data_IF_657618479602
#
_entry.id   IF_657618479602
#
_cell.length_a   1.000
_cell.length_b   1.000
_cell.length_c   1.000
_cell.angle_alpha   90.00
_cell.angle_beta   90.00
_cell.angle_gamma   90.00
#
_symmetry.space_group_name_H-M   'P 1'
#
loop_
_entity.id
_entity.type
_entity.pdbx_description
1 polymer ?
#
# COMPACT_ATOMS: atom_id res chain seq x y z
N UNK A 1 19.97 23.10 20.02
CA UNK A 1 18.56 23.67 19.14
C UNK A 1 18.24 22.88 17.97
N UNK A 2 17.08 22.73 18.13
CA UNK A 2 16.66 21.92 16.70
C UNK A 2 16.72 22.49 15.71
N UNK A 3 17.35 22.16 14.33
CA UNK A 3 17.70 22.53 13.43
C UNK A 3 16.69 22.63 12.42
N UNK A 4 15.60 23.80 12.59
CA UNK A 4 14.60 24.42 11.88
C UNK A 4 14.77 23.57 10.33
N UNK A 5 13.90 23.05 9.95
CA UNK A 5 13.71 22.33 8.53
C UNK A 5 13.24 23.37 7.41
N UNK A 6 14.00 23.35 6.73
CA UNK A 6 13.87 24.40 5.41
C UNK A 6 12.58 24.03 4.34
N UNK A 7 11.91 24.86 4.07
CA UNK A 7 10.98 24.44 3.07
C UNK A 7 9.28 24.94 3.37
N UNK A 8 8.37 25.01 2.69
CA UNK A 8 7.44 25.39 2.33
C UNK A 8 6.20 24.71 3.56
N UNK A 9 5.78 25.22 4.46
CA UNK A 9 4.65 24.58 5.25
C UNK A 9 3.27 24.78 4.37
N UNK A 10 2.88 23.45 3.60
CA UNK A 10 2.10 22.99 3.33
C UNK A 10 1.54 21.53 3.75
N UNK A 11 -0.07 21.31 3.84
CA UNK A 11 -0.49 19.96 4.60
C UNK A 11 -1.39 19.60 3.76
N UNK A 12 -1.05 18.26 3.11
CA UNK A 12 -2.39 17.74 2.44
C UNK A 12 -2.18 16.35 1.85
N UNK A 13 -2.84 15.74 0.87
CA UNK A 13 -2.20 14.63 -0.09
C UNK A 13 -2.11 14.58 -0.78
N UNK A 14 -1.11 14.70 -1.44
CA UNK A 14 -0.87 14.24 -3.13
C UNK A 14 -0.66 12.54 -3.60
N UNK A 15 -1.84 12.33 -4.24
CA UNK A 15 -1.77 10.71 -5.16
C UNK A 15 -1.10 10.95 -6.16
N UNK A 16 0.00 9.67 -5.82
CA UNK A 16 1.22 9.32 -7.04
C UNK A 16 0.72 8.20 -7.72
N UNK A 17 0.49 8.03 -9.17
CA UNK A 17 0.45 7.13 -9.65
C UNK A 17 2.46 6.25 -9.61
N UNK A 18 2.42 5.78 -9.11
CA UNK A 18 3.82 5.46 -9.39
C UNK A 18 3.90 4.34 -10.04
N UNK A 19 4.86 4.61 -10.96
CA UNK A 19 5.70 4.09 -11.91
C UNK A 19 6.45 2.54 -11.05
N UNK A 20 6.86 1.59 -12.21
CA UNK A 20 7.74 0.93 -11.79
C UNK A 20 9.18 1.20 -11.89
N UNK A 21 10.15 0.16 -11.37
CA UNK A 21 11.37 0.71 -10.70
C UNK A 21 11.75 2.04 -9.83
N UNK A 22 11.07 2.11 -8.46
CA UNK A 22 10.89 3.37 -7.99
C UNK A 22 10.63 2.65 -6.14
N UNK A 23 11.35 3.19 -5.27
CA UNK A 23 10.93 2.80 -3.99
C UNK A 23 10.39 3.73 -3.62
N UNK A 24 9.08 3.30 -2.68
CA UNK A 24 7.98 4.98 -1.91
C UNK A 24 8.59 5.61 -1.49
N UNK A 25 10.23 5.25 -1.17
CA UNK A 25 10.85 6.67 -0.34
C UNK A 25 11.47 7.39 -1.57
N UNK A 26 11.76 7.03 -2.78
CA UNK A 26 12.27 7.62 -3.73
C UNK A 26 11.02 8.54 -4.39
N UNK A 27 9.97 8.25 -4.42
CA UNK A 27 8.81 9.00 -4.79
C UNK A 27 8.44 10.16 -3.88
N UNK A 28 8.37 9.61 -2.62
CA UNK A 28 8.05 10.75 -1.08
C UNK A 28 9.52 12.21 -1.59
N UNK A 29 10.72 11.30 -1.50
CA UNK A 29 12.02 12.67 -1.93
C UNK A 29 11.42 13.38 -3.33
N UNK A 30 11.22 12.57 -4.21
CA UNK A 30 10.83 13.67 -5.34
C UNK A 30 10.03 14.63 -4.93
N UNK A 31 8.67 13.95 -4.91
CA UNK A 31 7.64 14.73 -4.29
C UNK A 31 7.97 16.09 -3.20
N UNK A 32 8.66 15.88 -2.50
CA UNK A 32 9.19 16.50 -1.36
C UNK A 32 9.77 17.60 -1.71
N UNK A 33 11.35 17.40 -2.91
CA UNK A 33 11.72 18.63 -3.70
C UNK A 33 10.82 19.21 -4.62
N UNK A 34 9.74 18.74 -5.28
CA UNK A 34 8.76 19.54 -6.12
C UNK A 34 7.99 20.57 -5.76
N UNK A 35 7.72 20.25 -4.75
CA UNK A 35 6.81 21.27 -3.57
C UNK A 35 7.48 22.17 -2.39
N UNK A 36 8.90 21.80 -2.60
CA UNK A 36 9.59 22.24 -1.21
C UNK A 36 8.79 21.86 -0.18
N UNK A 37 8.68 21.13 0.13
CA UNK A 37 7.77 20.88 1.21
C UNK A 37 8.84 20.80 2.65
N UNK A 38 8.08 21.07 3.85
CA UNK A 38 8.94 20.52 5.18
C UNK A 38 9.13 19.57 5.42
N UNK A 39 7.63 18.64 5.24
CA UNK A 39 7.98 17.27 5.64
C UNK A 39 6.95 16.99 4.55
N UNK A 40 7.10 15.37 4.43
CA UNK A 40 6.20 14.45 3.65
C UNK A 40 6.81 12.94 4.66
N UNK A 41 5.46 12.61 3.81
CA UNK A 41 5.52 10.56 3.82
C UNK A 41 4.69 10.20 3.23
N UNK A 42 4.82 8.53 2.94
CA UNK A 42 3.41 7.72 2.27
C UNK A 42 2.86 7.03 3.43
N UNK A 43 1.63 6.59 2.80
CA UNK A 43 0.44 5.58 3.43
C UNK A 43 0.33 4.55 2.76
N UNK A 44 1.18 3.42 3.23
CA UNK A 44 1.41 2.08 2.71
C UNK A 44 2.46 2.22 1.27
N UNK A 45 4.04 1.16 2.05
CA UNK A 45 5.04 0.86 0.99
C UNK A 45 3.99 0.06 -0.16
N UNK A 46 4.54 0.01 -1.35
CA UNK A 46 4.96 -0.29 -2.49
C UNK A 46 5.88 -0.76 -2.83
N UNK A 47 6.94 -1.98 -2.96
CA UNK A 47 7.73 -2.52 -3.49
C UNK A 47 7.91 -1.80 -4.86
N UNK A 48 9.46 -1.67 -5.30
CA UNK A 48 10.21 -1.16 -6.21
C UNK A 48 9.52 -1.18 -7.96
N UNK A 49 9.06 -2.58 -7.61
CA UNK A 49 8.28 -3.13 -9.03
C UNK A 49 6.72 -2.53 -9.18
N UNK A 50 6.34 -2.59 -7.81
CA UNK A 50 4.79 -2.38 -7.93
C UNK A 50 4.57 -1.06 -8.61
N UNK A 51 3.13 -0.93 -9.16
CA UNK A 51 2.79 0.38 -9.57
C UNK A 51 1.30 0.97 -9.47
N UNK A 52 0.96 2.06 -9.13
CA UNK A 52 -0.45 2.78 -8.95
C UNK A 52 -0.29 3.15 -7.48
N UNK A 53 -1.36 3.74 -6.70
CA UNK A 53 -1.64 4.55 -6.26
C UNK A 53 -0.60 4.79 -4.88
N UNK A 54 0.09 6.10 -4.63
CA UNK A 54 0.95 5.69 -3.73
C UNK A 54 0.75 7.40 -3.07
N UNK A 55 -0.52 7.02 -1.93
CA UNK A 55 -0.40 8.47 -1.10
C UNK A 55 0.28 9.40 -0.38
N UNK A 56 0.80 10.79 -0.76
CA UNK A 56 1.92 10.97 -0.09
C UNK A 56 1.55 12.34 0.89
N UNK A 57 1.40 12.15 2.30
CA UNK A 57 0.77 12.77 3.41
C UNK A 57 2.21 14.13 3.49
N UNK A 58 1.33 15.40 3.42
CA UNK A 58 2.29 16.46 3.44
C UNK A 58 2.33 17.09 4.68
N UNK A 59 2.88 17.78 5.41
CA UNK A 59 2.71 18.40 6.24
C UNK A 59 1.95 17.39 7.63
N UNK A 60 1.07 18.31 7.85
CA UNK A 60 0.39 17.64 9.09
C UNK A 60 -0.53 16.38 8.87
N UNK A 61 -0.76 16.35 7.52
CA UNK A 61 -1.52 15.17 7.23
C UNK A 61 -0.30 13.90 7.12
N UNK A 62 0.89 14.20 7.64
CA UNK A 62 1.77 12.56 8.36
C UNK A 62 1.00 12.55 9.52
N UNK A 63 0.24 13.14 10.23
CA UNK A 63 -0.29 12.59 11.39
C UNK A 63 -1.58 12.09 11.34
N UNK A 64 -2.06 11.97 9.79
CA UNK A 64 -3.13 11.01 9.57
C UNK A 64 -2.38 10.24 9.02
N UNK A 65 -1.88 9.54 8.69
CA UNK A 65 -1.13 8.19 7.78
C UNK A 65 -1.59 6.98 8.24
N UNK A 66 -1.74 7.12 9.80
CA UNK A 66 -2.30 6.02 10.40
C UNK A 66 -3.85 5.44 9.56
N UNK A 67 -4.70 6.17 9.63
CA UNK A 67 -5.79 5.53 8.99
C UNK A 67 -6.20 5.23 7.74
N UNK A 68 -5.25 5.85 7.02
CA UNK A 68 -5.16 5.39 5.44
C UNK A 68 -4.45 4.35 5.26
N UNK A 69 -3.53 3.79 6.41
CA UNK A 69 -2.73 2.68 6.38
C UNK A 69 -3.20 1.27 6.59
N UNK A 70 -4.37 2.07 7.86
CA UNK A 70 -5.34 1.12 8.04
C UNK A 70 -6.37 0.22 7.61
N UNK A 71 -7.00 1.80 6.10
CA UNK A 71 -7.95 1.45 5.65
C UNK A 71 -7.44 0.03 4.68
N UNK A 72 -8.92 -0.22 3.70
CA UNK A 72 -8.71 -1.00 2.78
C UNK A 72 -7.98 -0.75 1.92
N UNK A 73 -7.52 -1.60 0.98
CA UNK A 73 -7.06 -1.18 -0.34
C UNK A 73 -6.94 -2.47 -1.30
N UNK A 74 -7.21 -1.98 -2.91
CA UNK A 74 -7.09 -3.17 -3.62
C UNK A 74 -6.19 -2.91 -4.26
N UNK A 75 -6.04 -4.45 -4.95
CA UNK A 75 -4.46 -4.54 -5.77
C UNK A 75 -5.18 -5.38 -7.16
N UNK A 76 -4.43 -5.28 -8.17
CA UNK A 76 -4.14 -6.00 -9.30
C UNK A 76 -3.33 -6.67 -9.70
N UNK A 77 -3.34 -7.49 -9.94
CA UNK A 77 -2.00 -8.32 -10.13
C UNK A 77 -1.85 -9.64 -10.99
N UNK A 78 -0.99 -9.69 -11.77
CA UNK A 78 -0.75 -11.06 -12.44
C UNK A 78 0.06 -12.20 -11.97
N UNK A 79 -0.35 -13.47 -11.20
CA UNK A 79 0.25 -14.52 -10.94
C UNK A 79 1.05 -15.50 -12.12
N UNK A 80 2.11 -15.52 -11.93
CA UNK A 80 3.00 -16.33 -13.40
C UNK A 80 3.09 -17.64 -12.14
N UNK A 81 2.05 -19.01 -12.99
CA UNK A 81 2.06 -20.22 -12.72
C UNK A 81 2.96 -21.25 -12.65
N UNK A 82 3.29 -22.16 -12.40
CA UNK A 82 3.77 -23.13 -13.10
C UNK A 82 5.33 -22.70 -11.92
N UNK A 83 6.17 -21.92 -11.36
CA UNK A 83 6.91 -21.68 -10.89
C UNK A 83 7.24 -20.50 -9.62
N UNK A 84 7.67 -21.27 -8.69
CA UNK A 84 8.21 -20.43 -7.38
C UNK A 84 9.73 -19.66 -7.48
N UNK A 85 9.47 -18.54 -7.09
CA UNK A 85 10.60 -17.70 -7.21
C UNK A 85 11.41 -17.49 -5.40
N UNK A 86 12.36 -17.35 -5.28
CA UNK A 86 13.10 -16.66 -4.23
C UNK A 86 12.62 -15.37 -3.29
N UNK A 87 11.76 -14.95 -3.85
CA UNK A 87 11.43 -13.42 -3.64
C UNK A 87 9.79 -13.17 -3.42
N UNK A 88 9.32 -14.46 -4.02
CA UNK A 88 7.73 -14.47 -4.04
C UNK A 88 7.00 -13.58 -5.49
N UNK A 89 8.27 -13.33 -6.58
CA UNK A 89 7.97 -12.21 -7.41
C UNK A 89 9.01 -12.11 -8.62
N UNK A 90 8.88 -11.72 -9.73
CA UNK A 90 9.44 -11.67 -10.88
C UNK A 90 11.07 -11.16 -11.05
N UNK A 91 11.04 -10.56 -9.72
CA UNK A 91 12.61 -9.83 -9.20
C UNK A 91 13.45 -11.19 -8.88
N UNK A 92 13.20 -12.59 -8.24
CA UNK A 92 13.81 -13.15 -7.90
C UNK A 92 14.24 -14.90 -8.86
N UNK A 93 15.26 -14.99 -8.17
CA UNK A 93 15.71 -16.40 -8.68
C UNK A 93 14.68 -17.64 -9.36
N UNK A 94 14.27 -18.45 -9.86
CA UNK A 94 13.39 -19.70 -10.01
C UNK A 94 14.21 -20.53 -9.35
N UNK A 95 13.31 -21.22 -8.34
CA UNK A 95 13.87 -22.23 -7.59
C UNK A 95 12.61 -23.62 -7.32
N UNK A 96 11.68 -23.44 -7.73
CA UNK A 96 11.37 -24.67 -8.35
C UNK A 96 10.10 -24.55 -9.44
N UNK A 97 9.93 -25.87 -10.28
CA UNK A 97 9.02 -25.28 -11.46
C UNK A 97 7.96 -26.81 -11.11
N UNK A 98 7.13 -26.68 -11.91
CA UNK A 98 5.88 -27.43 -12.38
C UNK A 98 5.44 -27.55 -13.54
N UNK A 99 5.35 -28.30 -14.48
CA UNK A 99 4.21 -28.30 -15.61
C UNK A 99 2.74 -28.70 -15.45
N UNK A 100 1.83 -28.48 -13.88
CA UNK A 100 0.98 -28.60 -13.78
C UNK A 100 -0.32 -27.06 -14.21
N UNK A 101 -0.97 -27.23 -14.84
CA UNK A 101 -1.52 -25.86 -14.94
C UNK A 101 -3.42 -26.30 -14.55
N UNK A 102 -3.41 -25.40 -13.30
CA UNK A 102 -4.92 -25.54 -13.37
C UNK A 102 -5.57 -25.20 -14.16
N UNK A 103 -6.93 -25.63 -13.76
CA UNK A 103 -8.21 -24.94 -14.74
C UNK A 103 -9.02 -23.94 -13.85
N UNK A 104 -9.42 -23.09 -14.27
CA UNK A 104 -10.44 -21.85 -13.75
C UNK A 104 -11.31 -22.22 -12.80
N UNK A 105 -11.66 -23.59 -13.04
CA UNK A 105 -12.91 -23.31 -11.67
C UNK A 105 -12.18 -23.86 -10.72
N UNK A 106 -10.70 -24.65 -10.77
CA UNK A 106 -9.98 -25.13 -9.42
C UNK A 106 -9.65 -24.07 -9.15
N UNK A 107 -9.01 -22.92 -9.97
CA UNK A 107 -8.82 -21.90 -9.42
C UNK A 107 -9.51 -20.95 -8.49
N UNK A 108 -10.53 -21.04 -8.99
CA UNK A 108 -11.66 -20.32 -8.42
C UNK A 108 -11.99 -20.75 -6.80
N UNK A 109 -12.27 -22.09 -6.75
CA UNK A 109 -12.67 -22.62 -5.80
C UNK A 109 -11.24 -22.87 -4.73
N UNK A 110 -9.84 -22.77 -5.13
CA UNK A 110 -8.64 -22.18 -4.24
C UNK A 110 -8.83 -20.29 -3.76
N UNK A 111 -9.42 -19.89 -4.57
CA UNK A 111 -9.24 -18.13 -3.79
C UNK A 111 -10.60 -18.26 -2.74
N UNK A 112 -11.65 -19.26 -2.54
CA UNK A 112 -12.21 -19.19 -1.55
C UNK A 112 -11.71 -19.61 0.04
N UNK A 113 -10.57 -19.94 0.05
CA UNK A 113 -9.95 -20.23 1.03
C UNK A 113 -9.32 -18.98 1.58
N UNK A 114 -9.17 -18.02 0.88
CA UNK A 114 -8.39 -16.76 0.78
C UNK A 114 -8.91 -15.73 1.33
N UNK A 115 -10.62 -15.71 1.12
CA UNK A 115 -11.62 -14.69 2.02
C UNK A 115 -11.53 -14.63 2.86
N UNK A 116 -11.61 -13.66 4.16
CA UNK A 116 -12.51 -13.34 5.50
C UNK A 116 -10.95 -12.92 6.18
N UNK A 117 -10.98 -13.84 7.36
CA UNK A 117 -9.66 -13.54 8.14
C UNK A 117 -8.98 -14.65 7.59
N UNK A 118 -7.45 -14.66 7.38
CA UNK A 118 -6.81 -15.43 7.07
C UNK A 118 -5.11 -15.47 7.59
N UNK A 119 -4.69 -16.95 7.81
CA UNK A 119 -3.15 -16.17 8.51
C UNK A 119 -1.93 -16.49 7.35
N UNK A 120 -1.34 -15.63 7.18
CA UNK A 120 -0.40 -15.12 6.40
C UNK A 120 0.79 -14.91 6.77
N UNK A 121 1.88 -15.80 5.90
CA UNK A 121 3.11 -15.68 6.06
C UNK A 121 3.91 -14.64 5.53
N UNK A 122 4.73 -13.73 5.94
CA UNK A 122 5.00 -12.33 4.73
C UNK A 122 5.92 -13.18 4.12
N UNK A 123 6.14 -12.57 3.03
CA UNK A 123 7.74 -12.90 2.25
C UNK A 123 9.17 -12.45 3.08
N UNK A 124 10.30 -13.24 2.81
CA UNK A 124 10.93 -13.43 3.42
C UNK A 124 11.96 -11.99 2.78
N UNK A 125 11.67 -11.44 1.87
CA UNK A 125 11.85 -10.11 1.54
C UNK A 125 11.03 -8.82 1.38
N UNK A 126 10.95 -8.57 3.25
CA UNK A 126 9.43 -7.95 3.67
C UNK A 126 10.54 -6.95 4.58
N UNK A 127 9.45 -5.38 4.33
CA UNK A 127 10.20 -4.68 5.85
C UNK A 127 9.40 -5.54 7.21
N UNK A 128 9.14 -6.66 7.39
CA UNK A 128 8.53 -6.84 8.63
C UNK A 128 10.02 -6.93 10.05
N UNK A 129 10.12 -6.37 10.88
CA UNK A 129 10.96 -6.37 11.79
C UNK A 129 10.84 -8.00 12.53
N UNK A 130 12.40 -8.44 12.44
CA UNK A 130 13.13 -9.67 13.34
C UNK A 130 13.56 -8.78 14.37
N UNK A 131 13.99 -8.57 15.79
CA UNK A 131 14.71 -8.83 17.02
C UNK A 131 14.96 -7.12 16.30
N UNK A 132 14.47 -6.23 15.71
CA UNK A 132 14.50 -4.74 15.50
C UNK A 132 15.46 -4.47 13.80
N UNK A 133 15.86 -5.26 13.40
CA UNK A 133 16.28 -5.50 11.63
C UNK A 133 15.22 -5.99 10.75
N UNK A 134 15.35 -5.38 9.74
CA UNK A 134 14.03 -6.01 8.62
C UNK A 134 14.50 -7.07 8.02
N UNK A 135 13.61 -7.74 7.91
CA UNK A 135 13.46 -8.96 7.16
C UNK A 135 14.46 -9.43 6.02
N UNK A 136 14.17 -8.25 5.05
CA UNK A 136 14.61 -8.52 3.68
C UNK A 136 16.13 -7.61 3.83
N UNK A 137 16.46 -7.36 4.77
CA UNK A 137 18.22 -7.24 4.89
C UNK A 137 19.00 -8.62 5.55
N UNK A 138 18.39 -9.28 6.53
CA UNK A 138 18.74 -10.29 6.77
C UNK A 138 18.77 -11.39 5.43
N UNK A 139 17.56 -11.21 5.02
CA UNK A 139 17.73 -12.15 3.42
C UNK A 139 18.03 -12.40 1.97
N UNK A 140 18.94 -10.91 2.70
CA UNK A 140 20.04 -10.33 1.50
C UNK A 140 21.27 -11.05 2.16
N UNK A 141 21.49 -10.62 3.17
CA UNK A 141 22.27 -11.06 4.20
C UNK A 141 23.11 -12.51 4.10
N UNK A 142 22.10 -13.70 3.57
CA UNK A 142 22.01 -15.00 3.00
C UNK A 142 21.39 -15.45 4.24
N UNK A 143 20.74 -14.72 5.69
CA UNK A 143 20.25 -15.81 6.73
C UNK A 143 19.33 -15.96 6.56
N UNK A 144 18.78 -17.40 7.07
CA UNK A 144 17.60 -18.28 6.96
C UNK A 144 16.40 -17.45 7.93
N UNK A 145 15.70 -16.73 7.29
CA UNK A 145 14.64 -15.88 8.20
C UNK A 145 13.22 -16.88 7.88
N UNK A 146 12.62 -17.05 9.49
CA UNK A 146 11.56 -17.34 9.77
C UNK A 146 10.53 -16.21 9.84
N UNK A 147 9.43 -16.30 9.29
CA UNK A 147 8.54 -15.33 10.05
C UNK A 147 7.00 -15.61 10.54
N UNK A 148 6.42 -15.52 11.55
CA UNK A 148 5.67 -15.89 12.12
C UNK A 148 4.60 -15.55 11.11
N UNK A 149 3.42 -15.93 11.26
CA UNK A 149 2.11 -16.00 10.25
C UNK A 149 1.35 -14.84 10.95
N UNK A 150 0.70 -14.07 10.42
CA UNK A 150 0.07 -12.69 10.87
C UNK A 150 -1.55 -12.83 10.15
N UNK A 151 -2.34 -12.23 11.46
CA UNK A 151 -3.60 -12.60 10.60
C UNK A 151 -3.51 -11.30 9.81
N UNK A 152 -4.69 -11.62 8.44
CA UNK A 152 -5.05 -10.51 7.07
C UNK A 152 -6.28 -10.42 7.01
N UNK A 153 -6.98 -9.28 7.04
CA UNK A 153 -8.73 -9.29 6.46
C UNK A 153 -8.13 -9.51 5.04
N UNK A 154 -9.41 -10.11 4.57
CA UNK A 154 -9.69 -10.26 3.03
C UNK A 154 -10.92 -10.19 2.52
N UNK A 155 -11.24 -8.43 1.98
CA UNK A 155 -12.64 -8.57 1.80
C UNK A 155 -13.05 -9.33 0.69
N UNK A 156 -12.28 -9.41 -0.94
CA UNK A 156 -12.36 -10.21 -1.56
C UNK A 156 -11.05 -10.41 -2.46
N UNK A 157 -11.57 -11.34 -2.90
CA UNK A 157 -10.06 -12.20 -4.12
C UNK A 157 -10.73 -12.60 -5.29
N UNK A 158 -10.83 -12.47 -6.37
CA UNK A 158 -11.38 -12.48 -7.80
C UNK A 158 -10.31 -13.14 -8.75
N UNK A 159 -10.61 -14.30 -10.19
CA UNK A 159 -10.37 -14.15 -10.98
C UNK A 159 -10.53 -13.81 -12.06
N UNK A 160 -9.74 -12.24 -12.34
CA UNK A 160 -10.42 -11.57 -13.37
C UNK A 160 -10.23 -11.72 -14.95
N UNK A 161 -8.77 -12.49 -15.19
CA UNK A 161 -8.49 -12.79 -16.50
C UNK A 161 -7.75 -14.25 -16.36
N UNK A 162 -7.47 -14.46 -17.01
CA UNK A 162 -6.52 -16.06 -17.96
C UNK A 162 -6.37 -15.74 -19.09
N UNK A 163 -4.82 -14.62 -19.44
CA UNK A 163 -4.40 -14.48 -20.76
C UNK A 163 -3.96 -15.66 -21.75
N UNK A 164 -3.61 -16.67 -20.82
CA UNK A 164 -3.16 -17.94 -21.19
C UNK A 164 -2.84 -19.00 -20.00
N UNK A 165 -2.43 -20.40 -20.25
CA UNK A 165 -2.13 -21.32 -19.41
C UNK A 165 -1.15 -20.99 -18.33
N UNK A 166 -0.19 -20.35 -18.18
CA UNK A 166 0.93 -19.59 -17.37
C UNK A 166 0.50 -18.36 -16.69
N UNK A 167 -0.22 -17.86 -16.60
CA UNK A 167 -0.86 -16.39 -16.01
C UNK A 167 -2.25 -16.56 -16.04
N UNK A 168 -2.68 -16.10 -14.34
CA UNK A 168 -4.06 -15.62 -14.33
C UNK A 168 -3.60 -13.71 -13.54
N UNK A 169 -4.42 -13.37 -13.88
CA UNK A 169 -5.19 -11.43 -13.44
C UNK A 169 -6.11 -12.05 -12.34
N UNK A 170 -5.53 -11.29 -11.09
CA UNK A 170 -6.39 -11.58 -9.63
C UNK A 170 -6.76 -10.36 -9.12
N UNK A 171 -7.34 -9.69 -8.86
CA UNK A 171 -7.86 -8.80 -8.03
C UNK A 171 -8.47 -9.02 -6.53
N UNK A 172 -7.71 -8.26 -5.40
CA UNK A 172 -7.76 -8.77 -4.00
C UNK A 172 -8.13 -7.07 -3.29
N UNK A 173 -8.89 -7.03 -2.66
CA UNK A 173 -9.66 -6.24 -1.35
C UNK A 173 -8.58 -6.41 -0.39
N UNK A 174 -8.02 -6.07 0.75
CA UNK A 174 -7.56 -6.72 1.79
C UNK A 174 -7.20 -5.42 2.84
N UNK A 175 -7.16 -5.31 3.91
CA UNK A 175 -7.20 -4.42 5.36
C UNK A 175 -5.34 -4.55 5.37
N UNK A 176 -4.92 -3.95 6.15
CA UNK A 176 -3.78 -3.61 6.67
C UNK A 176 -2.41 -4.41 6.56
N UNK A 177 -1.27 -4.75 5.92
CA UNK A 177 -0.29 -5.67 6.27
C UNK A 177 -0.34 -6.69 5.05
N UNK A 178 -1.53 -6.68 3.92
CA UNK A 178 -1.68 -7.90 3.09
C UNK A 178 0.00 -7.65 2.49
N UNK A 179 -0.07 -8.92 1.71
CA UNK A 179 1.41 -9.01 0.68
C UNK A 179 0.97 -10.20 -0.11
N UNK A 180 0.37 -9.69 -1.31
CA UNK A 180 0.08 -9.79 -2.54
C UNK A 180 0.77 -11.04 -3.13
N UNK A 181 2.19 -10.95 -3.04
CA UNK A 181 3.49 -11.82 -3.33
C UNK A 181 2.97 -13.18 -2.40
N UNK A 182 2.57 -13.02 -0.86
CA UNK A 182 2.19 -14.65 -0.17
C UNK A 182 0.81 -15.20 -1.03
N UNK A 183 0.48 -14.28 -1.59
CA UNK A 183 -1.17 -14.49 -1.54
C UNK A 183 -0.49 -15.85 -3.16
N UNK A 184 -0.06 -15.56 -4.08
CA UNK A 184 0.11 -15.85 -5.08
C UNK A 184 1.46 -17.08 -4.81
N UNK A 185 1.96 -16.96 -4.11
CA UNK A 185 3.05 -18.10 -3.42
C UNK A 185 1.79 -19.49 -2.78
N UNK A 186 1.04 -19.20 -1.98
CA UNK A 186 0.54 -19.52 -1.33
C UNK A 186 -0.91 -20.39 -2.03
N UNK A 187 -0.91 -19.53 -3.02
CA UNK A 187 -2.08 -20.13 -3.88
C UNK A 187 -1.45 -21.22 -4.92
N UNK A 188 0.25 -21.06 -5.52
CA UNK A 188 0.41 -21.79 -6.32
C UNK A 188 0.79 -23.02 -5.56
N UNK A 189 1.02 -23.03 -4.32
CA UNK A 189 1.11 -24.50 -3.24
C UNK A 189 -0.07 -25.30 -3.18
N UNK A 190 -1.22 -24.40 -3.02
CA UNK A 190 -2.54 -24.84 -2.66
C UNK A 190 -2.67 -25.81 -3.98
N UNK A 191 -2.74 -25.19 -5.11
CA UNK A 191 -2.75 -25.84 -6.09
C UNK A 191 -1.99 -26.84 -6.88
N UNK A 192 -0.45 -27.14 -6.01
CA UNK A 192 0.16 -28.10 -5.88
C UNK A 192 1.24 -27.52 -7.77
N UNK A 193 1.18 -26.43 -8.16
CA UNK A 193 1.14 -25.74 -9.83
C UNK A 193 2.61 -24.57 -8.75
N UNK A 194 2.80 -24.48 -8.22
CA UNK A 194 3.62 -23.01 -8.01
C UNK A 194 3.52 -21.33 -8.17
N UNK A 195 3.47 -20.76 -7.26
CA UNK A 195 3.21 -19.25 -8.28
C UNK A 195 3.95 -18.48 -8.02
N UNK A 196 4.10 -17.13 -8.16
CA UNK A 196 4.78 -15.99 -7.99
C UNK A 196 4.01 -14.61 -8.75
N UNK A 197 3.99 -13.64 -7.99
CA UNK A 197 3.98 -12.60 -8.33
C UNK A 197 4.61 -11.71 -10.33
N UNK A 198 3.98 -11.45 -11.08
CA UNK A 198 4.83 -11.26 -11.81
C UNK A 198 4.27 -9.57 -12.22
N UNK A 199 3.45 -8.78 -12.11
CA UNK A 199 2.96 -7.66 -12.18
C UNK A 199 2.25 -7.47 -10.86
N UNK A 200 1.89 -6.72 -10.38
CA UNK A 200 1.14 -5.98 -9.22
C UNK A 200 0.79 -4.41 -9.33
N UNK A 201 -0.50 -4.19 -9.17
CA UNK A 201 -0.45 -2.21 -9.25
C UNK A 201 -1.84 -2.09 -8.24
N UNK A 202 -1.31 -1.28 -7.64
CA UNK A 202 -2.30 -0.72 -6.19
C UNK A 202 -3.49 0.01 -7.40
N UNK A 203 -4.50 -0.60 -7.22
CA UNK A 203 -5.85 0.26 -7.92
C UNK A 203 -6.41 1.58 -6.94
N UNK A 204 -6.39 1.54 -5.85
CA UNK A 204 -6.92 2.07 -4.83
C UNK A 204 -6.62 2.01 -3.09
N UNK A 205 -6.76 2.80 -2.30
CA UNK A 205 -6.12 2.61 -0.90
C UNK A 205 -6.76 4.07 -0.32
N UNK A 206 -7.89 3.21 0.93
CA UNK A 206 -8.87 4.19 1.02
C UNK A 206 -9.32 5.10 0.81
N UNK A 207 -9.57 6.47 0.89
CA UNK A 207 -10.13 7.13 -0.61
C UNK A 207 -9.52 7.70 -1.60
N UNK A 208 -8.46 7.07 -1.33
CA UNK A 208 -7.76 7.50 -2.92
C UNK A 208 -7.75 6.47 -4.42
N UNK A 209 -7.99 6.94 -5.24
CA UNK A 209 -7.88 5.99 -6.42
C UNK A 209 -6.40 6.28 -7.38
N UNK A 210 -6.34 5.34 -8.20
CA UNK A 210 -5.33 5.44 -9.36
C UNK A 210 -5.68 6.67 -10.30
N UNK A 211 -6.73 6.68 -10.43
CA UNK A 211 -7.21 7.64 -11.73
C UNK A 211 -7.39 9.38 -11.32
N UNK A 212 -7.16 9.21 -9.88
CA UNK A 212 -7.02 10.46 -9.18
C UNK A 212 -5.28 11.09 -8.83
N UNK A 213 -4.45 10.24 -9.35
CA UNK A 213 -3.35 9.90 -9.67
C UNK A 213 -2.44 10.98 -10.43
N UNK A 214 -1.21 11.55 -10.07
CA UNK A 214 -0.61 12.11 -10.88
C UNK A 214 0.77 11.58 -11.40
N UNK A 215 0.94 11.22 -12.54
CA UNK A 215 2.62 10.53 -12.76
C UNK A 215 3.94 11.26 -12.29
N UNK A 216 4.98 10.91 -12.01
CA UNK A 216 6.35 11.60 -11.61
C UNK A 216 6.67 12.26 -12.71
N UNK A 217 6.26 12.43 -14.05
CA UNK A 217 6.94 12.78 -15.21
C UNK A 217 6.00 14.22 -14.80
N UNK A 218 4.60 14.37 -14.41
CA UNK A 218 4.00 15.65 -14.16
C UNK A 218 4.72 16.37 -13.03
N UNK A 219 4.77 15.72 -11.78
CA UNK A 219 5.24 16.39 -10.85
C UNK A 219 6.63 16.93 -11.23
N UNK A 220 7.07 16.05 -12.10
CA UNK A 220 8.83 16.71 -12.38
C UNK A 220 8.69 18.12 -13.57
N UNK A 221 7.44 17.90 -14.29
CA UNK A 221 6.85 19.61 -15.16
C UNK A 221 6.59 20.74 -14.28
N UNK A 222 5.71 20.18 -13.71
CA UNK A 222 5.23 21.30 -12.51
C UNK A 222 6.10 21.69 -11.12
N UNK A 223 7.36 21.10 -11.26
CA UNK A 223 8.21 21.22 -9.71
C UNK A 223 8.17 22.65 -9.45
N UNK A 224 7.80 23.21 -8.29
CA UNK A 224 8.66 24.49 -7.86
C UNK A 224 7.45 25.34 -8.34
N UNK A 225 6.55 25.00 -9.12
CA UNK A 225 4.88 26.10 -9.75
C UNK A 225 4.15 25.73 -8.79
N UNK A 226 3.34 27.02 -8.79
CA UNK A 226 2.30 27.04 -7.99
C UNK A 226 0.99 25.86 -8.45
N UNK A 227 1.02 25.63 -10.06
CA UNK A 227 0.32 24.49 -10.84
C UNK A 227 0.40 22.89 -10.19
N UNK A 228 1.32 22.45 -9.42
CA UNK A 228 1.63 21.76 -8.63
C UNK A 228 0.79 21.83 -6.93
N UNK A 229 0.46 22.80 -6.94
CA UNK A 229 -0.29 22.53 -5.44
C UNK A 229 -1.71 22.44 -5.79
N UNK A 230 -2.28 22.76 -7.05
CA UNK A 230 -3.73 22.39 -7.25
C UNK A 230 -3.92 21.24 -7.03
N UNK A 231 -2.99 19.83 -7.09
CA UNK A 231 -3.30 18.94 -7.23
C UNK A 231 -3.22 17.71 -5.55
N UNK A 232 -2.56 19.05 -4.63
CA UNK A 232 -2.85 18.77 -3.26
C UNK A 232 -4.49 18.57 -2.70
N UNK A 233 -4.74 17.36 -2.19
CA UNK A 233 -6.20 17.41 -1.60
C UNK A 233 -5.88 17.63 -0.65
N UNK A 234 -7.46 17.80 0.09
CA UNK A 234 -7.36 18.56 1.66
C UNK A 234 -6.86 17.09 2.35
N UNK A 235 -6.44 17.55 3.87
CA UNK A 235 -5.81 16.92 4.89
C UNK A 235 -6.96 15.99 5.67
N UNK A 236 -8.26 16.79 5.29
CA UNK A 236 -9.79 15.99 5.93
C UNK A 236 -10.08 14.69 5.32
N UNK A 237 -9.72 14.47 3.86
CA UNK A 237 -9.74 13.51 2.95
C UNK A 237 -9.47 11.98 3.58
N UNK A 238 -8.19 12.41 4.29
CA UNK A 238 -7.74 11.19 5.07
C UNK A 238 -8.31 10.83 6.44
N UNK A 239 -9.80 10.92 6.80
CA UNK A 239 -10.38 11.33 8.39
C UNK A 239 -11.91 11.27 7.57
N UNK A 240 -12.59 10.78 6.25
CA UNK A 240 -13.75 10.39 6.22
C UNK A 240 -14.61 9.60 6.65
N UNK A 241 -13.68 8.09 7.43
CA UNK A 241 -14.14 7.34 8.08
C UNK A 241 -14.68 7.49 9.35
N UNK A 242 -14.42 8.55 9.48
CA UNK A 242 -14.52 9.20 11.11
C UNK A 242 -15.65 10.11 11.74
N UNK A 243 -16.15 9.37 12.48
CA UNK A 243 -17.60 10.44 12.78
C UNK A 243 -17.08 11.69 13.08
N UNK A 244 -17.59 12.79 12.46
CA UNK A 244 -17.74 14.23 12.41
C UNK A 244 -18.65 14.71 13.81
N UNK A 245 -17.88 15.11 14.88
CA UNK A 245 -18.31 15.87 15.78
C UNK A 245 -18.57 17.43 15.34
N UNK A 246 -19.62 18.00 16.07
CA UNK A 246 -19.49 19.96 15.54
C UNK A 246 -18.98 19.74 17.21
N UNK A 247 -18.64 21.29 17.54
CA UNK A 247 -18.53 21.96 18.75
C UNK A 247 -18.46 23.36 18.84
N UNK A 248 -18.99 23.76 19.73
CA UNK A 248 -18.87 25.47 19.86
C UNK A 248 -17.61 26.12 19.53
N UNK A 249 -17.33 27.58 19.02
CA UNK A 249 -16.68 28.75 18.86
C UNK A 249 -15.34 28.30 19.91
N UNK A 250 -16.08 28.57 21.58
CA UNK A 250 -15.35 28.30 22.52
C UNK A 250 -14.69 26.63 22.82
N UNK A 251 -14.92 25.67 22.45
CA UNK A 251 -15.11 24.76 22.82
C UNK A 251 -14.05 24.44 21.39
N UNK A 252 -14.06 24.59 20.32
CA UNK A 252 -13.00 24.71 19.18
C UNK A 252 -11.38 25.51 19.64
N UNK A 253 -11.31 26.37 20.25
CA UNK A 253 -10.64 27.47 20.75
C UNK A 253 -9.67 26.44 22.34
N UNK A 254 -10.77 26.26 23.02
CA UNK A 254 -10.28 24.89 23.41
C UNK A 254 -9.24 23.76 23.40
N UNK A 255 -9.97 22.89 22.37
CA UNK A 255 -9.40 21.92 21.81
C UNK A 255 -8.37 22.13 20.95
N UNK A 256 -8.16 23.04 20.31
CA UNK A 256 -7.02 23.91 19.62
C UNK A 256 -5.50 24.31 20.55
N UNK A 257 -5.82 24.20 21.52
CA UNK A 257 -4.84 24.23 22.64
C UNK A 257 -4.44 23.07 23.97
N UNK A 258 -5.41 21.90 23.40
CA UNK A 258 -5.54 20.74 24.04
C UNK A 258 -5.66 20.73 25.01
N UNK A 259 -6.81 21.33 25.38
CA UNK A 259 -7.76 21.51 26.69
C UNK A 259 -9.10 21.06 26.27
N UNK A 260 -10.03 20.11 27.17
CA UNK A 260 -11.05 19.48 26.64
C UNK A 260 -11.83 20.77 26.52
N UNK A 261 -12.69 20.52 25.21
CA UNK A 261 -13.38 21.23 24.49
C UNK A 261 -15.08 20.50 24.47
N UNK A 262 -16.20 21.64 24.45
CA UNK A 262 -17.62 20.87 24.54
C UNK A 262 -17.74 20.43 23.14
N UNK A 263 -18.40 19.36 23.01
CA UNK A 263 -18.49 19.25 21.27
C UNK A 263 -20.22 18.43 21.70
N UNK A 264 -20.60 18.87 20.21
CA UNK A 264 -22.22 18.05 20.10
C UNK A 264 -22.24 16.66 20.27
N UNK A 265 -22.95 15.93 21.06
CA UNK A 265 -23.07 14.44 20.22
C UNK A 265 -23.80 14.87 18.30
N UNK A 266 -23.29 13.37 18.13
CA UNK A 266 -24.68 13.53 16.86
C UNK A 266 -26.25 13.14 17.10
N UNK A 267 -26.64 13.71 15.69
CA UNK A 267 -27.84 13.45 16.38
C UNK A 267 -28.78 11.75 16.00
N UNK A 268 -28.22 10.84 16.73
CA UNK A 268 -29.36 9.88 16.86
C UNK A 268 -28.38 8.42 17.32
N UNK A 269 -27.88 8.83 18.31
CA UNK A 269 -27.58 7.79 19.79
C UNK A 269 -28.15 8.06 21.25
#
# INVERSE_FOLDING_TARGET
>A
MARKRKGRDISGWLVIDKPAGLTSTAVVNKVKWALDAKKAGHAGTLDPEATGVLAIALGEATKTVPYITDALKAYRFTVRLGQATNTDDAEGEVIKQSDLRPEDVQITEALQGFIGEIEQVPPKFSAVKIDGQRAYKLARDGEDVELAARALWVEELLLIDRPDADHVELEMTCGKGGYVRSIARDLGALLGCYGHVLKLRRIWSGPFDAEDGISLEQVNELARTPALDTHIKPLEIGLDDLTELRCTEEGAAKLRNGNPGMVFAADGV
#
